data_IF_526195202533
#
_entry.id   IF_526195202533
#
_cell.length_a   1.000
_cell.length_b   1.000
_cell.length_c   1.000
_cell.angle_alpha   90.00
_cell.angle_beta   90.00
_cell.angle_gamma   90.00
#
_symmetry.space_group_name_H-M   'P 1'
#
loop_
_entity.id
_entity.type
_entity.pdbx_description
1 polymer ?
#
# COMPACT_ATOMS: atom_id res chain seq x y z
N UNK A 1 22.85 31.88 -4.81
CA UNK A 1 23.86 31.67 -3.48
C UNK A 1 24.99 30.84 -3.91
N UNK A 2 25.96 31.27 -3.86
CA UNK A 2 27.39 31.71 -4.36
C UNK A 2 28.01 30.79 -3.32
N UNK A 3 28.44 29.41 -4.26
CA UNK A 3 29.11 28.02 -4.17
C UNK A 3 30.89 28.69 -3.50
N UNK A 4 30.98 28.38 -2.50
CA UNK A 4 32.36 28.64 -1.67
C UNK A 4 33.73 28.19 -3.08
N UNK A 5 34.71 29.07 -2.59
CA UNK A 5 35.51 28.59 -3.78
C UNK A 5 36.53 27.32 -3.80
N UNK A 6 36.14 26.42 -3.04
CA UNK A 6 36.71 25.11 -3.25
C UNK A 6 35.86 24.28 -3.16
N UNK A 7 34.55 24.21 -3.61
CA UNK A 7 33.37 23.40 -3.32
C UNK A 7 33.48 22.31 -4.50
N UNK A 8 33.72 21.32 -4.38
CA UNK A 8 34.20 20.20 -5.48
C UNK A 8 32.84 19.60 -5.71
N UNK A 9 32.14 19.02 -6.93
CA UNK A 9 31.11 18.34 -6.60
C UNK A 9 31.80 17.05 -6.49
N UNK A 10 31.37 16.26 -5.68
CA UNK A 10 31.56 14.85 -5.56
C UNK A 10 30.93 13.47 -6.54
N UNK A 11 29.93 14.34 -6.60
CA UNK A 11 28.82 14.00 -7.70
C UNK A 11 27.79 13.77 -8.14
N UNK A 12 27.84 13.70 -10.14
CA UNK A 12 26.61 14.53 -11.03
C UNK A 12 25.88 13.66 -11.00
N UNK A 13 24.57 13.93 -11.55
CA UNK A 13 23.26 13.20 -11.28
C UNK A 13 22.60 13.49 -12.49
N UNK A 14 22.89 12.68 -13.57
CA UNK A 14 22.69 12.76 -15.11
C UNK A 14 20.95 12.31 -15.41
N UNK A 15 20.64 12.24 -15.85
CA UNK A 15 19.35 12.27 -16.34
C UNK A 15 19.43 11.51 -17.93
N UNK A 16 19.42 10.32 -18.17
CA UNK A 16 19.69 9.61 -19.78
C UNK A 16 18.26 9.77 -20.68
N UNK A 17 17.73 10.59 -21.95
CA UNK A 17 16.79 10.27 -22.32
C UNK A 17 16.21 8.79 -22.31
N UNK A 18 15.15 8.93 -22.33
CA UNK A 18 14.41 7.29 -22.66
C UNK A 18 14.79 7.03 -23.76
N UNK A 19 15.22 5.50 -23.90
CA UNK A 19 15.55 4.39 -24.91
C UNK A 19 17.32 4.85 -25.26
N UNK A 20 17.96 5.68 -24.46
CA UNK A 20 19.35 6.04 -24.96
C UNK A 20 20.14 4.88 -23.70
N UNK A 21 21.32 4.42 -24.64
CA UNK A 21 21.93 2.92 -23.93
C UNK A 21 23.02 3.62 -23.15
N UNK A 22 22.26 2.86 -22.43
CA UNK A 22 23.25 3.23 -20.61
C UNK A 22 24.28 2.56 -20.79
N UNK A 23 24.83 1.74 -20.69
CA UNK A 23 26.26 1.15 -21.18
C UNK A 23 26.93 2.17 -22.23
N UNK A 24 26.51 2.47 -23.21
CA UNK A 24 27.38 3.51 -23.84
C UNK A 24 27.43 4.58 -24.17
N UNK A 25 26.96 5.16 -22.63
CA UNK A 25 27.10 6.30 -22.11
C UNK A 25 28.04 6.49 -20.84
N UNK A 26 28.48 4.94 -20.12
CA UNK A 26 29.42 4.76 -19.02
C UNK A 26 30.49 4.37 -20.01
N UNK A 27 30.74 3.63 -20.98
CA UNK A 27 31.59 3.46 -21.60
C UNK A 27 32.18 4.68 -22.07
N UNK A 28 31.28 5.83 -22.93
CA UNK A 28 31.94 7.27 -23.27
C UNK A 28 32.45 7.79 -21.98
N UNK A 29 31.43 7.92 -21.03
CA UNK A 29 31.85 9.01 -19.93
C UNK A 29 34.02 8.19 -19.38
N UNK A 30 33.75 6.77 -19.01
CA UNK A 30 35.04 6.30 -18.74
C UNK A 30 35.65 6.81 -19.74
N UNK A 31 36.09 6.47 -20.76
CA UNK A 31 36.68 7.05 -22.27
C UNK A 31 37.16 8.35 -22.25
N UNK A 32 36.81 9.05 -21.59
CA UNK A 32 36.52 10.92 -21.99
C UNK A 32 37.43 11.05 -20.33
N UNK A 33 37.01 10.61 -19.56
CA UNK A 33 37.29 10.80 -17.86
C UNK A 33 38.11 9.34 -16.89
N UNK A 34 38.94 8.93 -16.88
CA UNK A 34 39.59 7.64 -16.17
C UNK A 34 39.40 7.89 -14.38
N UNK A 35 39.05 9.38 -14.39
CA UNK A 35 38.56 9.77 -12.74
C UNK A 35 37.74 9.60 -12.61
N UNK A 36 36.76 9.64 -13.04
CA UNK A 36 35.14 9.43 -13.28
C UNK A 36 34.37 7.66 -12.91
N UNK A 37 33.85 7.66 -12.06
CA UNK A 37 32.79 6.06 -11.82
C UNK A 37 32.12 6.26 -11.95
N UNK A 38 31.11 6.13 -13.17
CA UNK A 38 30.04 6.50 -13.35
C UNK A 38 29.11 4.97 -13.09
N UNK A 39 28.27 5.03 -12.08
CA UNK A 39 27.23 4.32 -11.27
C UNK A 39 26.06 4.32 -11.87
N UNK A 40 25.71 3.30 -12.89
CA UNK A 40 24.53 2.96 -13.82
C UNK A 40 23.63 2.85 -12.52
N UNK A 41 22.80 3.28 -11.95
CA UNK A 41 21.24 2.95 -11.17
C UNK A 41 20.37 2.50 -12.20
N UNK A 42 20.68 1.30 -12.50
CA UNK A 42 19.91 0.67 -13.49
C UNK A 42 19.37 -0.46 -13.17
N UNK A 43 20.16 -0.76 -11.90
CA UNK A 43 19.44 -2.37 -11.69
C UNK A 43 18.51 -2.31 -10.67
N UNK A 44 17.20 -2.92 -11.14
CA UNK A 44 16.17 -3.12 -10.06
C UNK A 44 17.08 -3.82 -9.04
N UNK A 45 16.52 -3.78 -7.62
CA UNK A 45 17.78 -4.09 -6.52
C UNK A 45 16.70 -5.56 -6.49
N UNK A 46 17.79 -6.71 -6.39
CA UNK A 46 16.85 -7.46 -6.93
C UNK A 46 16.56 -8.22 -5.26
N UNK A 47 17.20 -8.09 -4.16
CA UNK A 47 16.85 -8.13 -3.00
C UNK A 47 15.70 -7.34 -2.55
N UNK A 48 15.68 -6.19 -2.78
CA UNK A 48 14.26 -5.48 -2.69
C UNK A 48 13.55 -5.39 -3.52
N UNK A 49 13.28 -6.49 -4.50
CA UNK A 49 12.40 -6.94 -5.34
C UNK A 49 11.76 -8.32 -4.56
N UNK A 50 12.62 -8.99 -4.24
CA UNK A 50 12.34 -10.56 -3.27
C UNK A 50 11.74 -10.46 -2.25
N UNK A 51 12.30 -8.91 -1.51
CA UNK A 51 10.94 -8.76 -0.04
C UNK A 51 9.65 -8.22 -0.55
N UNK A 52 9.95 -7.18 -1.47
CA UNK A 52 8.61 -6.90 -2.18
C UNK A 52 7.72 -7.77 -2.42
N UNK A 53 8.10 -8.66 -3.57
CA UNK A 53 7.21 -9.40 -4.15
C UNK A 53 7.10 -10.81 -2.96
N UNK A 54 7.64 -11.28 -2.05
CA UNK A 54 7.24 -12.41 -1.00
C UNK A 54 6.05 -11.25 0.12
N UNK A 55 5.81 -10.51 0.41
CA UNK A 55 5.20 -9.28 0.86
C UNK A 55 4.23 -8.99 0.70
N UNK A 56 4.03 -8.90 -1.18
CA UNK A 56 2.48 -8.95 -1.98
C UNK A 56 1.72 -10.44 -1.91
N UNK A 57 2.62 -11.44 -1.94
CA UNK A 57 1.95 -12.70 -1.80
C UNK A 57 1.85 -12.66 -0.59
N UNK A 58 2.25 -12.97 0.00
CA UNK A 58 1.53 -12.75 1.59
C UNK A 58 0.78 -11.81 1.93
N UNK A 59 0.57 -10.72 1.29
CA UNK A 59 -0.85 -9.54 1.61
C UNK A 59 -2.10 -10.61 1.02
N UNK A 60 -1.70 -11.07 -0.30
CA UNK A 60 -2.83 -11.60 -0.90
C UNK A 60 -3.51 -12.86 -0.09
N UNK A 61 -2.72 -13.51 0.34
CA UNK A 61 -3.23 -14.97 0.93
C UNK A 61 -4.02 -14.26 2.06
N UNK A 62 -3.40 -13.30 3.38
CA UNK A 62 -4.32 -13.04 4.11
C UNK A 62 -5.46 -11.92 3.33
N UNK A 63 -5.17 -11.46 2.41
CA UNK A 63 -6.95 -10.70 1.71
C UNK A 63 -7.52 -12.05 1.51
N UNK A 64 -7.14 -13.41 1.05
CA UNK A 64 -7.93 -14.21 0.63
C UNK A 64 -8.40 -15.07 1.91
N UNK A 65 -7.40 -15.18 2.99
CA UNK A 65 -8.22 -15.48 4.39
C UNK A 65 -9.44 -15.22 4.75
N UNK A 66 -9.20 -13.67 4.92
CA UNK A 66 -10.41 -12.73 5.34
C UNK A 66 -11.23 -12.91 4.72
N UNK A 67 -11.09 -12.83 3.43
CA UNK A 67 -12.58 -12.54 2.46
C UNK A 67 -13.11 -14.09 2.77
N UNK A 68 -12.58 -15.16 2.75
CA UNK A 68 -13.20 -16.53 3.30
C UNK A 68 -13.85 -16.27 4.93
N UNK A 69 -13.16 -15.46 6.03
CA UNK A 69 -13.74 -15.33 6.75
C UNK A 69 -15.41 -14.72 7.15
N UNK A 70 -14.99 -12.99 6.34
CA UNK A 70 -16.13 -12.68 5.82
C UNK A 70 -17.73 -13.83 5.30
N UNK A 71 -16.91 -14.07 3.97
CA UNK A 71 -17.77 -15.07 3.48
C UNK A 71 -18.87 -16.10 4.61
N UNK A 72 -17.75 -16.46 4.90
CA UNK A 72 -18.20 -17.71 6.46
C UNK A 72 -19.27 -16.66 7.32
N UNK A 73 -19.04 -16.06 7.76
CA UNK A 73 -19.91 -15.07 8.17
C UNK A 73 -21.25 -14.72 7.95
N UNK A 74 -21.29 -14.21 6.60
CA UNK A 74 -22.66 -14.24 5.78
C UNK A 74 -23.20 -15.35 5.83
N UNK A 75 -22.73 -16.50 5.34
CA UNK A 75 -23.04 -17.83 5.02
C UNK A 75 -24.42 -18.42 6.59
N UNK A 76 -23.60 -18.33 7.23
CA UNK A 76 -23.79 -18.27 8.52
C UNK A 76 -25.15 -17.69 9.02
N UNK A 77 -24.80 -16.11 8.61
CA UNK A 77 -26.19 -14.91 9.53
C UNK A 77 -27.27 -15.24 8.48
N UNK A 78 -27.04 -15.84 7.03
CA UNK A 78 -27.99 -16.17 6.28
C UNK A 78 -28.89 -17.18 6.46
N UNK A 79 -28.04 -18.43 6.89
CA UNK A 79 -28.59 -19.56 7.92
C UNK A 79 -29.78 -19.61 8.78
N UNK A 80 -28.83 -18.99 9.15
CA UNK A 80 -29.73 -18.44 10.74
C UNK A 80 -30.92 -17.71 11.07
N UNK A 81 -30.96 -16.69 9.75
CA UNK A 81 -32.72 -15.87 9.27
C UNK A 81 -32.94 -16.34 8.43
N UNK A 82 -32.97 -17.73 7.87
CA UNK A 82 -33.65 -17.93 6.50
C UNK A 82 -35.08 -18.30 6.99
N UNK A 83 -35.25 -19.09 8.08
CA UNK A 83 -37.10 -19.15 8.54
C UNK A 83 -37.51 -18.49 9.19
N UNK A 84 -36.55 -16.92 9.71
CA UNK A 84 -37.57 -15.68 9.30
C UNK A 84 -37.68 -14.77 8.20
N UNK A 85 -36.78 -15.04 7.29
CA UNK A 85 -36.80 -14.41 5.61
C UNK A 85 -37.99 -15.02 5.11
N UNK A 86 -38.28 -16.50 5.44
CA UNK A 86 -39.45 -17.20 5.08
C UNK A 86 -40.89 -16.71 5.47
N UNK A 87 -40.92 -16.60 6.88
CA UNK A 87 -41.92 -15.65 7.47
C UNK A 87 -42.38 -14.53 6.86
N UNK A 88 -41.66 -13.31 6.74
CA UNK A 88 -41.27 -12.49 6.03
C UNK A 88 -42.26 -12.18 4.79
N UNK A 89 -41.48 -13.39 3.97
CA UNK A 89 -41.90 -13.59 2.46
C UNK A 89 -43.67 -14.12 2.58
N UNK A 90 -43.88 -14.90 3.63
CA UNK A 90 -45.08 -15.21 3.56
C UNK A 90 -46.70 -14.19 3.96
N UNK A 91 -45.71 -13.19 4.31
CA UNK A 91 -46.56 -11.95 4.98
C UNK A 91 -46.99 -10.83 3.81
N UNK A 92 -46.00 -11.28 2.36
CA UNK A 92 -46.38 -10.46 1.53
C UNK A 92 -44.76 -9.65 1.14
N UNK A 93 -43.73 -9.98 2.08
CA UNK A 93 -42.56 -9.36 1.20
C UNK A 93 -41.96 -9.41 0.14
N UNK A 94 -41.90 -8.52 -0.22
CA UNK A 94 -40.95 -8.84 -1.98
C UNK A 94 -39.61 -9.60 -1.80
N UNK A 95 -39.00 -9.97 -2.55
CA UNK A 95 -38.03 -11.08 -2.89
C UNK A 95 -37.10 -9.62 -3.07
N UNK A 96 -37.05 -8.83 -3.36
CA UNK A 96 -36.60 -7.28 -3.77
C UNK A 96 -36.37 -6.73 -2.07
N UNK A 97 -37.37 -6.53 -1.27
CA UNK A 97 -37.12 -6.01 0.25
C UNK A 97 -36.63 -7.17 0.88
N UNK A 98 -36.42 -8.24 0.71
CA UNK A 98 -35.68 -9.08 1.36
C UNK A 98 -33.69 -9.39 1.09
N UNK A 99 -33.77 -9.10 0.05
CA UNK A 99 -32.07 -8.98 -0.70
C UNK A 99 -31.86 -7.19 -0.05
N UNK A 100 -32.30 -6.58 -0.59
CA UNK A 100 -32.22 -4.88 -0.06
C UNK A 100 -32.06 -5.18 1.75
N UNK A 101 -32.50 -5.78 2.48
CA UNK A 101 -32.87 -5.83 3.82
C UNK A 101 -30.95 -6.62 4.58
N UNK A 102 -31.00 -7.52 3.61
CA UNK A 102 -29.90 -8.30 3.81
C UNK A 102 -28.37 -7.68 3.58
N UNK A 103 -28.80 -6.82 2.40
CA UNK A 103 -26.85 -6.47 2.06
C UNK A 103 -26.84 -5.36 3.17
N UNK A 104 -28.27 -4.27 3.39
CA UNK A 104 -27.79 -3.60 4.39
C UNK A 104 -27.65 -3.84 5.78
N UNK A 105 -27.63 -4.67 6.25
CA UNK A 105 -27.73 -5.44 7.22
C UNK A 105 -25.96 -5.91 7.21
N UNK A 106 -25.01 -6.88 6.30
CA UNK A 106 -24.16 -6.66 5.92
C UNK A 106 -23.25 -5.70 5.69
N UNK A 107 -23.79 -4.53 4.75
CA UNK A 107 -23.13 -3.94 4.61
C UNK A 107 -22.78 -2.54 6.11
N UNK A 108 -23.71 -3.15 7.34
CA UNK A 108 -23.54 -2.25 7.97
C UNK A 108 -22.02 -3.02 8.99
N UNK A 109 -21.94 -4.50 9.21
CA UNK A 109 -21.24 -4.93 9.46
C UNK A 109 -19.76 -4.82 8.75
N UNK A 110 -19.78 -4.62 7.69
CA UNK A 110 -18.50 -4.32 6.68
C UNK A 110 -18.16 -2.75 6.94
N UNK A 111 -18.71 -2.09 7.32
CA UNK A 111 -18.66 -0.59 7.31
C UNK A 111 -17.73 -0.37 8.95
N UNK A 112 -18.47 -1.17 10.19
CA UNK A 112 -17.96 -1.55 11.23
C UNK A 112 -16.59 -1.82 11.13
N UNK A 113 -16.31 -2.85 10.99
CA UNK A 113 -15.10 -3.73 10.12
C UNK A 113 -14.06 -2.51 9.46
N UNK A 114 -14.39 -2.03 8.77
CA UNK A 114 -13.73 -0.84 7.88
C UNK A 114 -13.14 0.21 8.95
N UNK A 115 -14.20 0.77 9.75
CA UNK A 115 -14.46 2.13 10.24
C UNK A 115 -13.14 1.84 11.48
N UNK A 116 -13.46 0.13 12.04
CA UNK A 116 -12.28 -0.26 13.01
C UNK A 116 -10.87 -0.51 12.49
N UNK A 117 -11.18 -1.32 11.55
CA UNK A 117 -9.61 -2.05 10.49
C UNK A 117 -8.95 -0.78 9.87
N UNK A 118 -9.30 0.37 9.70
CA UNK A 118 -8.82 1.26 8.83
C UNK A 118 -7.59 1.85 10.17
N UNK A 119 -8.27 2.66 11.05
CA UNK A 119 -7.37 3.31 11.81
C UNK A 119 -6.54 2.03 12.70
N UNK A 120 -6.85 1.13 13.07
CA UNK A 120 -5.89 -0.24 13.92
C UNK A 120 -4.99 -0.33 12.32
N UNK A 121 -4.99 -0.47 11.23
CA UNK A 121 -4.17 -0.69 10.13
C UNK A 121 -3.30 0.52 10.32
N UNK A 122 -3.59 1.53 10.50
CA UNK A 122 -2.95 2.95 10.26
C UNK A 122 -1.78 3.08 11.37
N UNK A 123 -2.39 2.06 12.70
CA UNK A 123 -1.73 3.23 13.69
C UNK A 123 -0.71 1.70 13.66
N UNK A 124 -0.91 0.47 13.37
CA UNK A 124 0.30 -1.07 13.22
C UNK A 124 1.23 -0.16 12.21
N UNK A 125 0.89 0.27 10.92
CA UNK A 125 1.91 1.10 9.81
C UNK A 125 3.23 1.52 10.97
N UNK A 126 2.30 3.03 11.62
CA UNK A 126 3.55 3.39 11.90
C UNK A 126 4.24 3.34 13.35
N UNK A 127 3.71 2.34 13.96
CA UNK A 127 4.76 1.50 14.49
C UNK A 127 6.00 0.62 14.13
N UNK A 128 5.15 -0.34 13.54
CA UNK A 128 6.36 -0.97 12.16
C UNK A 128 7.37 -0.32 11.79
N UNK A 129 7.02 0.98 11.25
CA UNK A 129 8.12 2.24 10.97
C UNK A 129 8.97 2.42 11.68
N UNK A 130 8.54 3.18 12.97
CA UNK A 130 9.13 3.56 13.78
C UNK A 130 10.27 2.70 14.66
N UNK A 131 9.45 1.34 14.45
CA UNK A 131 10.51 0.07 15.03
C UNK A 131 11.68 0.18 13.94
N UNK A 132 11.42 0.21 13.01
CA UNK A 132 12.60 -0.42 11.95
C UNK A 132 13.20 0.80 12.01
N UNK A 133 13.16 2.41 11.82
CA UNK A 133 13.91 3.27 12.24
C UNK A 133 15.01 3.13 13.05
N UNK A 134 14.39 2.64 14.52
CA UNK A 134 15.50 2.10 15.77
C UNK A 134 16.24 1.60 15.18
N UNK A 135 16.35 0.19 14.38
CA UNK A 135 16.88 -0.69 13.71
C UNK A 135 17.96 -0.21 12.53
N UNK A 136 17.40 0.52 11.93
CA UNK A 136 18.31 0.51 11.08
C UNK A 136 19.22 1.82 10.66
N UNK A 137 19.74 2.61 11.81
CA UNK A 137 20.33 4.07 11.69
C UNK A 137 20.05 5.08 10.80
N UNK A 138 18.79 4.94 10.01
CA UNK A 138 18.91 5.61 8.61
C UNK A 138 17.29 6.26 8.93
N UNK A 139 17.64 7.50 9.56
CA UNK A 139 16.82 8.50 10.05
C UNK A 139 16.03 9.12 8.79
N UNK A 140 14.95 7.97 8.50
CA UNK A 140 13.95 9.56 7.83
C UNK A 140 13.29 10.51 8.25
N UNK A 141 13.53 11.37 7.64
CA UNK A 141 12.95 12.39 7.83
C UNK A 141 10.78 12.68 8.54
N UNK A 142 10.73 13.07 9.41
CA UNK A 142 9.34 12.84 9.78
C UNK A 142 8.19 13.20 8.64
N UNK A 143 8.82 14.23 8.08
CA UNK A 143 7.91 14.62 6.87
C UNK A 143 7.91 13.78 5.76
N UNK A 144 8.85 12.72 5.29
CA UNK A 144 8.38 11.41 4.85
C UNK A 144 7.13 10.87 5.06
N UNK A 145 6.82 10.53 6.24
CA UNK A 145 5.95 9.82 7.12
C UNK A 145 4.39 10.55 7.29
N UNK A 146 4.39 11.87 7.35
CA UNK A 146 3.33 12.65 7.45
C UNK A 146 2.51 13.23 5.76
N UNK A 147 2.37 11.55 5.35
CA UNK A 147 2.29 11.84 4.34
C UNK A 147 0.54 11.78 4.34
N UNK A 148 -0.27 11.07 5.63
CA UNK A 148 -1.35 10.46 5.78
C UNK A 148 -1.78 11.28 6.90
N UNK A 149 -2.04 12.66 6.48
CA UNK A 149 -2.80 13.75 7.03
C UNK A 149 -4.33 13.02 7.14
N UNK A 150 -4.80 12.44 8.34
CA UNK A 150 -6.06 11.93 8.69
C UNK A 150 -6.96 12.70 8.18
N UNK A 151 -7.06 13.74 8.19
CA UNK A 151 -8.19 14.74 7.70
C UNK A 151 -8.26 15.10 5.98
N UNK A 152 -7.35 14.38 5.17
CA UNK A 152 -6.70 14.33 3.54
C UNK A 152 -8.00 13.51 3.19
N UNK A 153 -8.22 12.30 3.62
CA UNK A 153 -8.79 11.15 3.43
C UNK A 153 -10.30 11.16 3.79
N UNK A 154 -10.61 11.95 4.88
CA UNK A 154 -12.14 12.65 4.98
C UNK A 154 -12.73 13.70 3.95
N UNK A 155 -11.82 14.61 3.06
CA UNK A 155 -12.10 15.06 2.19
C UNK A 155 -12.21 14.60 0.72
N UNK A 156 -11.82 13.27 0.35
CA UNK A 156 -12.09 12.71 -0.85
C UNK A 156 -12.80 11.22 -0.58
N UNK A 157 -13.81 11.49 0.36
CA UNK A 157 -14.89 10.80 0.56
C UNK A 157 -16.07 11.43 0.86
N UNK A 158 -16.22 12.75 0.74
CA UNK A 158 -17.73 13.70 0.48
C UNK A 158 -17.22 14.23 -1.27
#
# INVERSE_FOLDING_TARGET
TALAPGAQANQYWVRLTSGADVGAYVKAVRAADPGLYPDAKTSVNAGAVTVISSASVLTLMLTVVAAMGVFNTVVLSARERRRDLGMLKSIGMTPRQVTVMMVVSMAGLGLLGGLLGLPLGVAAYRVVVRMTERSAHLAFPDRMLDVWHPGSMALQAL
#
